data_IF_283936320123
#
_entry.id   IF_283936320123
#
_cell.length_a   1.000
_cell.length_b   1.000
_cell.length_c   1.000
_cell.angle_alpha   90.00
_cell.angle_beta   90.00
_cell.angle_gamma   90.00
#
_symmetry.space_group_name_H-M   'P 1'
#
loop_
_entity.id
_entity.type
_entity.pdbx_description
1 polymer ?
#
# COMPACT_ATOMS: atom_id res chain seq x y z
N UNK A 1 1.02 1.62 8.12
CA UNK A 1 -0.55 0.92 7.70
C UNK A 1 -0.97 -0.38 8.24
N UNK A 2 -1.59 -0.54 9.19
CA UNK A 2 -2.10 -1.34 10.27
C UNK A 2 -2.05 -3.02 9.18
N UNK A 3 -1.22 -3.83 10.00
CA UNK A 3 -1.40 -5.25 9.36
C UNK A 3 -1.82 -5.97 10.99
N UNK A 4 -2.20 -7.38 10.85
CA UNK A 4 -2.50 -8.36 11.66
C UNK A 4 -1.68 -8.68 12.72
N UNK A 5 -0.45 -7.93 12.90
CA UNK A 5 0.73 -8.17 14.10
C UNK A 5 1.27 -6.85 14.26
N UNK A 6 1.37 -6.04 13.38
CA UNK A 6 2.62 -4.55 13.24
C UNK A 6 1.90 -3.51 12.61
N UNK A 7 2.68 -2.05 12.78
CA UNK A 7 2.50 -0.94 11.87
C UNK A 7 3.50 -1.29 10.89
N UNK A 8 2.82 -1.72 9.50
CA UNK A 8 4.07 -1.73 8.44
C UNK A 8 4.25 0.24 7.80
N UNK A 9 5.21 -0.04 7.44
CA UNK A 9 5.57 1.75 6.65
C UNK A 9 5.10 1.60 5.24
N UNK A 10 4.69 2.97 5.43
CA UNK A 10 4.24 2.92 3.71
C UNK A 10 4.91 2.66 2.57
N UNK A 11 6.19 2.55 2.18
CA UNK A 11 7.17 2.17 1.64
C UNK A 11 7.14 0.50 1.46
N UNK A 12 6.74 -0.07 2.63
CA UNK A 12 7.04 -1.36 2.26
C UNK A 12 5.86 -2.14 1.89
N UNK A 13 4.72 -1.03 1.92
CA UNK A 13 3.16 -1.67 1.69
C UNK A 13 3.59 -1.59 0.04
N UNK A 14 3.61 -0.52 -0.53
CA UNK A 14 3.63 0.26 -2.09
C UNK A 14 4.73 -0.93 -2.69
N UNK A 15 5.85 -1.26 -1.95
CA UNK A 15 7.05 -2.47 -2.08
C UNK A 15 6.11 -3.79 -2.47
N UNK A 16 5.33 -4.64 -1.45
CA UNK A 16 4.24 -5.79 -1.45
C UNK A 16 3.40 -5.19 -3.11
N UNK A 17 2.71 -4.42 -3.02
CA UNK A 17 1.68 -4.00 -4.32
C UNK A 17 2.66 -4.05 -5.75
N UNK A 18 3.88 -3.49 -5.84
CA UNK A 18 5.12 -3.32 -6.85
C UNK A 18 5.32 -5.14 -7.26
N UNK A 19 5.69 -5.73 -6.09
CA UNK A 19 6.03 -7.25 -6.52
C UNK A 19 4.66 -7.99 -6.62
N UNK A 20 3.64 -7.72 -6.28
CA UNK A 20 1.97 -8.26 -6.63
C UNK A 20 1.31 -7.93 -7.81
N UNK A 21 1.86 -6.43 -8.67
CA UNK A 21 0.85 -6.05 -9.36
C UNK A 21 0.44 -7.13 -10.56
N UNK A 22 1.18 -7.41 -11.12
CA UNK A 22 0.67 -8.19 -12.17
C UNK A 22 -0.54 -9.56 -11.95
N UNK A 23 -0.58 -9.64 -10.90
CA UNK A 23 -1.89 -10.63 -10.56
C UNK A 23 -2.68 -10.13 -10.35
N UNK A 24 -3.01 -7.91 -10.03
CA UNK A 24 -3.53 -7.38 -10.03
C UNK A 24 -4.98 -7.24 -11.21
N UNK A 25 -6.25 -7.73 -11.35
CA UNK A 25 -7.05 -7.87 -12.52
C UNK A 25 -7.26 -6.07 -12.87
N UNK A 26 -7.43 -5.71 -12.08
CA UNK A 26 -7.94 -3.98 -12.14
C UNK A 26 -6.73 -2.52 -11.45
N UNK A 27 -6.47 -1.58 -11.94
CA UNK A 27 -6.12 -0.90 -11.25
C UNK A 27 -6.40 0.75 -10.63
N UNK A 28 -7.53 0.38 -11.97
CA UNK A 28 -8.00 1.98 -11.90
C UNK A 28 -9.40 1.69 -10.57
N UNK A 29 -9.24 2.34 -9.74
CA UNK A 29 -10.06 2.66 -8.45
C UNK A 29 -11.23 3.43 -8.90
N UNK A 30 -11.53 4.23 -10.01
CA UNK A 30 -12.30 4.62 -10.30
C UNK A 30 -13.89 3.39 -10.72
N UNK A 31 -13.28 3.08 -11.48
CA UNK A 31 -14.09 1.51 -12.37
C UNK A 31 -14.16 0.31 -11.26
N UNK A 32 -13.82 0.45 -10.26
CA UNK A 32 -13.84 -0.80 -9.23
C UNK A 32 -15.16 -0.68 -8.31
N UNK A 33 -15.92 -1.71 -7.83
CA UNK A 33 -16.69 -1.78 -6.74
C UNK A 33 -16.21 -1.87 -5.37
N UNK A 34 -16.80 -2.06 -4.52
CA UNK A 34 -16.04 -2.07 -2.88
C UNK A 34 -15.41 -3.79 -2.91
N UNK A 35 -16.34 -4.29 -3.81
CA UNK A 35 -15.98 -6.43 -3.59
C UNK A 35 -14.78 -6.20 -4.03
N UNK A 36 -14.08 -5.70 -5.76
CA UNK A 36 -13.17 -5.54 -6.70
C UNK A 36 -12.29 -5.11 -5.57
N UNK A 37 -12.18 -3.46 -5.24
CA UNK A 37 -10.96 -2.91 -4.14
C UNK A 37 -10.74 -3.88 -3.34
N UNK A 38 -11.36 -4.62 -2.68
CA UNK A 38 -11.11 -5.71 -1.46
C UNK A 38 -10.36 -6.93 -2.51
N UNK A 39 -10.61 -7.19 -2.58
CA UNK A 39 -10.19 -7.95 -3.46
C UNK A 39 -8.51 -8.28 -4.42
N UNK A 40 -8.35 -7.12 -4.85
CA UNK A 40 -7.35 -6.13 -5.37
C UNK A 40 -6.04 -5.82 -4.39
N UNK A 41 -6.69 -5.68 -3.17
CA UNK A 41 -6.12 -5.14 -2.42
C UNK A 41 -5.85 -6.33 -1.44
N UNK A 42 -6.26 -7.29 -1.24
CA UNK A 42 -6.20 -8.83 -0.91
C UNK A 42 -4.70 -9.64 -1.69
N UNK A 43 -4.78 -8.88 -3.30
CA UNK A 43 -3.61 -9.76 -3.74
C UNK A 43 -2.39 -8.57 -3.74
N UNK A 44 -2.92 -7.48 -4.13
CA UNK A 44 -1.96 -6.88 -3.68
C UNK A 44 -1.02 -6.68 -2.33
N UNK A 45 -1.28 -6.81 -1.23
CA UNK A 45 -1.23 -7.14 0.29
C UNK A 45 -1.87 -7.77 1.01
N UNK A 46 -1.26 -9.04 0.95
CA UNK A 46 -2.29 -10.15 1.62
C UNK A 46 -2.15 -9.92 3.16
N UNK A 47 -0.98 -9.81 3.65
CA UNK A 47 -0.69 -9.03 4.97
C UNK A 47 -1.85 -8.23 5.67
N UNK A 48 -2.72 -7.30 5.50
CA UNK A 48 -3.12 -6.62 6.17
C UNK A 48 -4.29 -7.07 6.92
N UNK A 49 -4.49 -6.35 7.81
CA UNK A 49 -5.70 -6.54 8.80
C UNK A 49 -6.95 -6.10 7.91
N UNK A 50 -7.66 -7.28 7.62
CA UNK A 50 -8.92 -6.98 6.85
C UNK A 50 -10.01 -6.23 7.57
N UNK A 51 -10.03 -6.74 8.84
CA UNK A 51 -10.83 -5.94 9.86
C UNK A 51 -10.47 -4.34 10.63
N UNK A 52 -9.72 -4.18 10.41
CA UNK A 52 -8.97 -2.53 10.62
C UNK A 52 -9.04 -1.12 9.58
N UNK A 53 -8.37 -2.31 8.52
CA UNK A 53 -8.15 -1.30 7.26
C UNK A 53 -9.27 -1.54 6.11
N UNK A 54 -9.89 -0.26 6.57
CA UNK A 54 -11.45 0.44 5.34
C UNK A 54 -11.02 0.19 4.31
N UNK A 55 -12.23 0.00 3.35
CA UNK A 55 -12.02 -0.26 2.15
C UNK A 55 -11.64 2.17 1.43
N UNK A 56 -12.31 2.62 2.05
CA UNK A 56 -11.56 3.82 2.00
C UNK A 56 -10.25 4.04 1.87
N UNK A 57 -9.60 3.30 2.75
CA UNK A 57 -8.06 3.36 2.76
C UNK A 57 -7.24 2.33 1.37
N UNK A 58 -8.02 0.99 1.20
CA UNK A 58 -7.65 0.50 0.45
C UNK A 58 -7.52 1.18 -0.81
N UNK A 59 -8.41 2.08 -1.49
CA UNK A 59 -9.04 2.97 -2.48
C UNK A 59 -8.24 4.04 -2.54
N UNK A 60 -7.85 4.91 -1.29
CA UNK A 60 -6.42 5.25 -1.19
C UNK A 60 -5.05 4.71 -1.66
N UNK A 61 -4.86 4.24 -1.34
CA UNK A 61 -3.76 2.69 -1.23
C UNK A 61 -3.31 2.58 -3.05
N UNK A 62 -4.18 1.96 -3.48
CA UNK A 62 -4.07 1.74 -5.20
C UNK A 62 -4.64 3.02 -5.91
N UNK A 63 -4.67 4.22 -5.10
CA UNK A 63 -4.83 5.41 -6.01
C UNK A 63 -3.27 5.87 -6.10
N UNK A 64 -2.85 5.95 -4.94
CA UNK A 64 -1.46 6.56 -4.58
C UNK A 64 -0.43 5.78 -5.37
N UNK A 65 -0.42 4.59 -4.82
CA UNK A 65 0.34 3.15 -5.96
C UNK A 65 0.21 3.52 -7.70
N UNK A 66 -0.67 3.81 -8.00
CA UNK A 66 -0.79 4.11 -9.47
C UNK A 66 -0.41 5.71 -9.94
N UNK A 67 -0.56 6.40 -8.82
CA UNK A 67 0.21 7.71 -9.00
C UNK A 67 1.44 8.04 -9.26
N UNK A 68 2.51 7.12 -8.11
CA UNK A 68 3.75 7.10 -7.46
C UNK A 68 4.06 6.17 -8.63
N UNK A 69 3.71 4.91 -9.37
CA UNK A 69 4.07 4.65 -10.43
C UNK A 69 4.69 5.08 -11.88
N UNK A 70 3.31 6.02 -11.97
CA UNK A 70 3.22 6.90 -13.40
C UNK A 70 4.44 8.12 -12.87
N UNK A 71 4.39 8.48 -12.41
CA UNK A 71 5.96 9.45 -11.85
C UNK A 71 7.32 8.60 -11.61
N UNK A 72 7.28 7.11 -11.77
CA UNK A 72 8.40 6.82 -11.48
C UNK A 72 9.21 7.09 -10.14
N UNK A 73 8.10 7.32 -9.01
CA UNK A 73 8.77 7.57 -7.87
C UNK A 73 8.71 5.98 -6.54
N UNK A 74 8.64 4.95 -7.54
CA UNK A 74 8.55 3.84 -6.56
C UNK A 74 9.85 3.14 -6.62
N UNK A 75 11.20 3.47 -7.13
CA UNK A 75 12.31 3.18 -6.87
C UNK A 75 12.91 3.71 -5.85
N UNK A 76 13.94 3.12 -5.00
CA UNK A 76 14.38 3.29 -3.89
C UNK A 76 14.52 4.86 -3.74
N UNK A 77 14.00 5.89 -2.75
CA UNK A 77 14.76 7.04 -2.07
C UNK A 77 16.00 6.32 -1.29
N UNK A 78 16.47 6.37 -2.13
CA UNK A 78 18.26 6.71 -1.36
C UNK A 78 17.80 7.41 0.08
N UNK A 79 17.49 6.19 1.52
CA UNK A 79 17.31 7.57 2.55
C UNK A 79 18.28 8.15 3.52
N UNK A 80 18.58 9.36 3.09
CA UNK A 80 19.29 10.14 4.34
C UNK A 80 17.98 10.42 5.00
N UNK A 81 17.73 9.67 5.91
CA UNK A 81 17.12 9.82 7.08
C UNK A 81 16.59 8.49 7.73
N UNK A 82 17.39 8.13 8.72
CA UNK A 82 17.47 7.09 9.58
C UNK A 82 18.10 7.60 11.06
N UNK A 83 17.88 8.90 10.90
CA UNK A 83 18.05 9.60 12.17
C UNK A 83 17.21 10.76 12.97
N UNK A 84 15.70 9.97 13.31
CA UNK A 84 15.31 10.76 14.28
C UNK A 84 13.78 10.09 14.77
N UNK A 85 14.02 8.80 15.41
CA UNK A 85 12.75 8.05 16.22
C UNK A 85 13.64 7.97 17.76
N UNK A 86 14.21 8.50 17.98
CA UNK A 86 14.25 8.57 19.88
C UNK A 86 14.56 9.86 20.41
N UNK A 87 12.93 10.45 20.96
CA UNK A 87 13.19 11.14 21.99
C UNK A 87 13.00 10.27 23.79
N UNK A 88 14.31 9.97 24.29
CA UNK A 88 14.06 9.76 26.31
C UNK A 88 13.67 10.45 26.65
N UNK A 89 12.83 9.52 27.21
CA UNK A 89 12.28 10.05 28.29
C UNK A 89 11.34 8.66 29.31
#
# INVERSE_FOLDING_TARGET
MYTTTENVRLWEVFQAMKSNEEKAENMDVRTMDNKLIKSTFAVLFPDHDADRVYVSDMKKMIRWYGILKRLDLLNEVESEENQEAEPSK
#
